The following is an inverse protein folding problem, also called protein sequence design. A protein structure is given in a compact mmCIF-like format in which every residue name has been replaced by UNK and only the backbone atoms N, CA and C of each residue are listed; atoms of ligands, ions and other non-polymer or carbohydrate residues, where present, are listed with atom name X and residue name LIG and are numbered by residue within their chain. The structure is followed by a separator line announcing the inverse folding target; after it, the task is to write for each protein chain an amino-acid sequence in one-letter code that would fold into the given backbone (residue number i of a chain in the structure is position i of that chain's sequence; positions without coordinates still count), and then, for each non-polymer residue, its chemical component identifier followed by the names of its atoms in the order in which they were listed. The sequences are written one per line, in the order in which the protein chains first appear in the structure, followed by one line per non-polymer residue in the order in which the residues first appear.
data_IF_450518170957
#
_entry.id   IF_450518170957
#
_cell.length_a   1.000
_cell.length_b   1.000
_cell.length_c   1.000
_cell.angle_alpha   90.00
_cell.angle_beta   90.00
_cell.angle_gamma   90.00
#
_symmetry.space_group_name_H-M   'P 1'
#
loop_
_entity.id
_entity.type
_entity.pdbx_description
1 polymer ?
#
# COMPACT_ATOMS: atom_id res chain seq x y z
N UNK A 1 -3.68 13.47 -2.69
CA UNK A 1 -4.12 12.98 -1.59
C UNK A 1 -2.83 12.80 -0.44
N UNK A 2 -3.16 13.52 0.98
CA UNK A 2 -1.97 13.90 1.91
C UNK A 2 -2.17 12.86 3.54
N UNK A 3 -1.70 11.94 3.43
CA UNK A 3 -2.00 10.77 4.57
C UNK A 3 -0.44 10.14 5.21
N UNK A 4 -0.67 10.22 6.43
CA UNK A 4 0.70 9.57 7.33
C UNK A 4 1.66 8.52 6.83
N UNK A 5 2.65 8.21 6.96
CA UNK A 5 3.19 6.86 6.52
C UNK A 5 2.81 5.87 7.37
N UNK A 6 2.48 6.07 8.53
CA UNK A 6 3.17 5.11 9.96
C UNK A 6 1.81 5.53 10.87
N UNK A 7 1.07 5.18 11.73
CA UNK A 7 0.31 5.27 13.06
C UNK A 7 -1.26 5.08 12.51
N UNK A 8 -1.85 6.05 13.24
CA UNK A 8 -3.20 6.69 12.82
C UNK A 8 -3.46 7.28 11.50
N UNK A 9 -4.55 6.66 10.68
CA UNK A 9 -4.79 6.99 9.73
C UNK A 9 -3.81 7.07 8.66
N UNK A 10 -2.83 5.80 8.33
CA UNK A 10 -1.55 5.79 7.52
C UNK A 10 -2.50 4.74 6.22
N UNK A 11 -3.46 4.75 6.55
CA UNK A 11 -4.06 3.99 5.09
C UNK A 11 -5.04 4.80 4.61
N UNK A 12 -4.83 5.09 3.41
CA UNK A 12 -6.20 6.06 2.40
C UNK A 12 -6.83 5.11 1.43
N UNK A 13 -8.46 5.07 1.97
CA UNK A 13 -9.38 4.26 1.00
C UNK A 13 -9.44 5.51 -0.21
N UNK A 14 -9.40 4.90 -1.26
CA UNK A 14 -9.86 5.56 -2.21
C UNK A 14 -10.87 4.67 -3.54
N UNK A 15 -12.38 5.21 -3.46
CA UNK A 15 -13.11 4.55 -4.41
C UNK A 15 -13.20 2.89 -3.68
N UNK A 16 -13.44 3.05 -2.69
CA UNK A 16 -13.08 1.58 -1.89
C UNK A 16 -11.80 0.66 -1.89
N UNK A 17 -10.79 0.87 -2.36
CA UNK A 17 -9.71 0.74 -2.41
C UNK A 17 -8.47 0.87 -1.44
N UNK A 18 -7.96 0.81 -0.23
CA UNK A 18 -7.18 0.84 0.71
C UNK A 18 -5.50 0.84 -0.12
N UNK A 19 -4.99 1.96 0.08
CA UNK A 19 -3.97 2.35 0.12
C UNK A 19 -2.91 2.33 1.44
N UNK A 20 -2.06 1.95 0.98
CA UNK A 20 -0.48 2.35 2.51
C UNK A 20 0.51 2.90 1.68
N UNK A 21 1.51 3.40 2.97
CA UNK A 21 2.89 3.59 2.09
C UNK A 21 3.98 2.43 2.88
N UNK A 22 4.03 1.27 2.01
CA UNK A 22 4.85 0.35 2.44
C UNK A 22 7.05 0.55 2.25
N UNK A 23 7.72 -0.04 2.88
CA UNK A 23 9.42 0.34 2.96
C UNK A 23 9.26 -1.50 2.66
N UNK A 24 10.38 -1.39 1.13
CA UNK A 24 11.41 -2.72 1.50
C UNK A 24 12.43 -2.26 0.33
N UNK A 25 13.37 -3.18 1.10
CA UNK A 25 14.60 -2.87 0.82
C UNK A 25 15.08 -1.38 1.01
N UNK A 26 14.84 -0.81 2.19
CA UNK A 26 15.18 0.51 2.38
C UNK A 26 13.91 1.67 0.99
N UNK A 27 13.65 1.17 0.21
CA UNK A 27 12.72 2.08 -0.40
C UNK A 27 11.47 2.06 -0.29
N UNK A 28 10.41 3.52 -0.13
CA UNK A 28 9.22 3.42 0.53
C UNK A 28 8.52 4.09 -0.98
N UNK A 29 7.27 3.26 -0.97
CA UNK A 29 6.21 3.30 -2.16
C UNK A 29 5.01 3.80 -1.24
N UNK A 30 4.00 3.89 -2.06
CA UNK A 30 2.37 3.66 -2.00
C UNK A 30 1.96 2.26 -2.84
N UNK A 31 1.24 1.04 -1.84
CA UNK A 31 0.41 0.21 -2.88
C UNK A 31 -0.97 0.01 -1.67
N UNK A 32 -1.90 -0.63 -2.87
CA UNK A 32 -2.36 -1.40 -2.49
C UNK A 32 -2.54 -2.56 -1.06
N UNK A 33 -2.93 -2.04 -0.43
CA UNK A 33 -3.42 -3.20 0.68
C UNK A 33 -3.96 -4.30 0.57
N UNK A 34 -4.10 -4.55 -0.85
CA UNK A 34 -4.99 -5.98 -0.92
C UNK A 34 -4.31 -6.53 -1.89
N UNK A 35 -4.24 -7.83 -1.92
CA UNK A 35 -3.80 -8.36 -3.37
C UNK A 35 -4.29 -8.64 -4.56
N UNK A 36 -3.93 -8.38 -5.83
CA UNK A 36 -4.77 -8.30 -6.81
C UNK A 36 -5.62 -9.81 -7.46
N UNK A 37 -4.83 -11.03 -6.37
CA UNK A 37 -5.62 -12.51 -6.50
C UNK A 37 -6.89 -12.73 -6.02
N UNK A 38 -7.17 -11.96 -4.88
CA UNK A 38 -8.36 -12.39 -4.07
C UNK A 38 -8.40 -11.49 -2.82
N UNK A 39 -7.95 -10.51 -2.72
CA UNK A 39 -8.46 -9.52 -1.69
C UNK A 39 -7.53 -9.54 -0.58
N UNK A 40 -6.48 -10.35 -0.18
CA UNK A 40 -5.76 -10.97 0.92
C UNK A 40 -4.87 -9.37 1.52
N UNK A 41 -4.60 -9.47 2.60
CA UNK A 41 -3.92 -8.10 3.33
C UNK A 41 -2.51 -8.12 2.75
N UNK A 42 -2.00 -7.58 1.84
CA UNK A 42 -1.07 -7.15 1.44
C UNK A 42 0.09 -6.31 2.07
N UNK A 43 -0.81 -5.70 2.76
CA UNK A 43 -0.24 -4.55 4.28
C UNK A 43 0.56 -5.49 5.01
N UNK A 44 0.14 -6.29 5.26
CA UNK A 44 0.64 -8.01 5.97
C UNK A 44 1.52 -9.04 5.23
N UNK A 45 2.03 -8.67 4.11
CA UNK A 45 3.02 -9.70 3.51
C UNK A 45 4.05 -9.43 3.88
N UNK A 46 4.99 -10.61 4.12
CA UNK A 46 6.55 -10.84 4.15
C UNK A 46 6.95 -10.18 2.53
N UNK A 47 8.47 -10.33 2.51
CA UNK A 47 9.36 -9.96 1.72
C UNK A 47 9.78 -11.32 1.17
N UNK A 48 9.99 -12.01 -0.05
CA UNK A 48 10.25 -13.31 -0.51
C UNK A 48 12.19 -13.09 -0.35
N UNK A 49 12.44 -14.43 -0.40
CA UNK A 49 13.83 -14.44 -0.24
C UNK A 49 14.83 -13.48 -1.17
N UNK A 50 14.23 -13.56 -2.66
CA UNK A 50 14.83 -12.97 -3.40
C UNK A 50 14.64 -11.03 -2.92
N UNK A 51 13.90 -10.41 -2.42
CA UNK A 51 13.91 -9.43 -1.94
C UNK A 51 13.10 -8.32 -2.40
N UNK A 52 12.69 -8.60 -3.80
CA UNK A 52 12.06 -8.58 -4.99
C UNK A 52 10.37 -8.25 -5.17
N UNK A 53 10.08 -9.37 -4.13
CA UNK A 53 8.75 -9.46 -3.72
C UNK A 53 7.72 -9.66 -3.03
N UNK A 54 6.95 -9.43 -2.82
CA UNK A 54 6.11 -9.68 -1.51
C UNK A 54 5.65 -10.98 -1.65
N UNK A 55 5.19 -11.84 -0.76
CA UNK A 55 4.70 -12.72 -0.10
C UNK A 55 3.34 -12.73 0.33
N UNK A 56 2.06 -12.89 -0.60
CA UNK A 56 0.82 -12.32 -0.11
C UNK A 56 0.42 -13.52 1.45
N UNK A 57 -0.37 -13.29 2.30
CA UNK A 57 -0.15 -14.67 3.90
C UNK A 57 -1.36 -14.96 3.78
N UNK A 58 -2.51 -14.73 2.58
CA UNK A 58 -3.43 -15.95 2.07
C UNK A 58 -3.07 -17.08 1.21
N UNK A 59 -2.44 -16.81 0.26
CA UNK A 59 -2.06 -18.19 -0.68
C UNK A 59 -0.79 -17.99 -1.07
N UNK A 60 -0.27 -17.29 -0.70
CA UNK A 60 1.63 -17.01 -0.55
C UNK A 60 1.93 -16.80 -2.19
N UNK A 61 0.65 -16.22 -2.53
CA UNK A 61 1.25 -15.39 -3.97
C UNK A 61 2.35 -14.48 -4.22
N UNK A 62 3.27 -14.49 -4.93
CA UNK A 62 4.10 -13.77 -5.05
C UNK A 62 3.66 -12.35 -5.98
N UNK A 63 4.29 -10.83 -5.73
CA UNK A 63 3.97 -10.24 -6.54
C UNK A 63 4.92 -9.09 -6.32
N UNK A 64 5.36 -8.51 -7.90
CA UNK A 64 6.60 -7.53 -7.66
C UNK A 64 6.62 -6.70 -6.89
N UNK A 65 7.75 -6.09 -6.34
CA UNK A 65 7.93 -4.95 -5.58
C UNK A 65 8.34 -3.56 -6.64
N UNK A 66 9.02 -3.65 -7.31
CA UNK A 66 9.29 -2.82 -8.84
C UNK A 66 8.27 -2.70 -9.41
N UNK A 67 6.83 -3.68 -9.46
CA UNK A 67 5.81 -3.49 -10.51
C UNK A 67 4.48 -2.12 -9.45
N UNK A 68 4.54 -2.93 -8.36
CA UNK A 68 3.63 -2.06 -7.14
C UNK A 68 4.12 -0.57 -6.50
N UNK A 69 5.50 0.04 -6.87
CA UNK A 69 6.57 1.01 -6.84
C UNK A 69 5.69 1.94 -7.96
N UNK A 70 5.48 1.45 -9.08
CA UNK A 70 5.55 2.04 -10.53
C UNK A 70 3.82 2.66 -10.51
N UNK A 71 2.88 1.57 -9.46
CA UNK A 71 1.61 2.10 -9.77
C UNK A 71 0.94 3.08 -9.14
N UNK A 72 1.43 3.97 -8.03
CA UNK A 72 1.27 4.97 -7.68
C UNK A 72 2.39 5.99 -6.86
N UNK A 73 2.22 7.14 -7.83
CA UNK A 73 3.41 8.00 -7.90
C UNK A 73 3.01 8.95 -5.97
N UNK A 74 4.09 8.85 -5.88
CA UNK A 74 3.94 9.53 -4.33
C UNK A 74 5.17 9.99 -3.31
N UNK A 75 5.46 11.09 -2.80
CA UNK A 75 6.42 11.70 -2.34
C UNK A 75 5.94 11.11 -0.92
N UNK A 76 7.51 11.46 -0.11
CA UNK A 76 6.96 11.36 1.18
C UNK A 76 7.88 12.33 2.55
N UNK A 77 7.50 13.20 3.10
CA UNK A 77 8.41 14.07 3.66
C UNK A 77 8.34 13.96 5.37
N UNK A 78 9.38 13.25 5.97
CA UNK A 78 9.24 13.26 7.29
C UNK A 78 8.01 11.88 7.48
N UNK A 79 6.99 12.01 8.04
CA UNK A 79 6.00 11.02 8.23
C UNK A 79 4.65 11.24 7.78
N UNK A 80 4.91 12.38 6.67
CA UNK A 80 3.98 12.71 5.88
C UNK A 80 4.04 11.96 4.10
N UNK A 81 3.24 11.44 3.48
CA UNK A 81 3.26 10.76 2.55
C UNK A 81 1.78 11.36 1.80
N UNK A 82 2.13 12.45 0.13
CA UNK A 82 1.34 13.03 -0.84
C UNK A 82 1.90 12.06 -1.96
N UNK A 83 0.14 11.31 -2.34
CA UNK A 83 0.23 10.56 -3.24
C UNK A 83 -0.78 10.96 -4.33
N UNK A 84 -0.89 10.71 -5.83
CA UNK A 84 -1.62 10.64 -6.55
C UNK A 84 -2.21 9.39 -7.28
N UNK A 85 -3.37 9.35 -7.05
CA UNK A 85 -4.34 8.04 -7.34
C UNK A 85 -4.96 8.35 -8.65
N UNK A 86 -5.15 7.37 -9.28
CA UNK A 86 -5.63 7.26 -10.47
C UNK A 86 -7.26 7.83 -10.37
N UNK A 87 -7.71 8.06 -11.67
CA UNK A 87 -9.13 8.51 -11.09
C UNK A 87 -10.08 7.22 -11.58
N UNK A 88 -9.70 5.82 -11.89
CA UNK A 88 -10.01 5.10 -12.15
C UNK A 88 -9.26 4.00 -11.87
N UNK A 89 -9.77 2.78 -10.81
CA UNK A 89 -9.40 1.48 -10.35
C UNK A 89 -8.58 0.72 -11.50
N UNK A 90 -7.80 0.36 -11.71
CA UNK A 90 -7.48 -0.60 -13.31
C UNK A 90 -8.63 -1.74 -13.20
N UNK A 91 -9.23 -1.86 -14.10
CA UNK A 91 -10.16 -3.08 -14.77
C UNK A 91 -10.21 -4.34 -14.21
N UNK A 92 -9.40 -5.07 -13.49
CA UNK A 92 -9.66 -6.39 -13.71
C UNK A 92 -9.54 -6.86 -12.39
N UNK A 93 -10.91 -7.17 -11.90
CA UNK A 93 -11.30 -8.09 -11.24
C UNK A 93 -12.19 -7.28 -9.66
N UNK A 94 -12.27 -6.07 -9.93
CA UNK A 94 -12.84 -4.87 -9.09
C UNK A 94 -14.28 -4.68 -9.65
N UNK A 95 -15.41 -4.78 -8.68
CA UNK A 95 -16.46 -3.81 -8.94
C UNK A 95 -16.41 -2.57 -9.51
N UNK A 96 -17.40 -2.15 -10.26
CA UNK A 96 -17.31 -0.78 -11.03
C UNK A 96 -17.73 0.16 -10.12
N UNK A 97 -16.97 1.31 -9.81
CA UNK A 97 -17.29 2.80 -8.58
C UNK A 97 -18.18 2.75 -9.09
N UNK A 98 -18.83 3.47 -7.48
CA UNK A 98 -19.81 4.33 -7.77
C UNK A 98 -19.64 5.72 -8.76
N UNK A 99 -21.15 6.06 -8.99
CA UNK A 99 -21.29 7.32 -10.01
C UNK A 99 -20.79 8.57 -9.14
N UNK A 100 -20.76 8.82 -7.74
CA UNK A 100 -20.38 9.76 -6.80
C UNK A 100 -18.57 10.06 -7.13
N UNK A 101 -18.55 11.16 -6.50
CA UNK A 101 -16.93 11.53 -6.45
C UNK A 101 -16.47 10.14 -5.26
N UNK A 102 -15.35 9.52 -5.99
CA UNK A 102 -14.99 8.67 -5.25
C UNK A 102 -14.23 8.74 -3.73
N UNK A 103 -15.25 8.50 -2.71
CA UNK A 103 -14.98 9.11 -1.42
C UNK A 103 -13.54 8.76 -1.06
N UNK A 104 -12.81 9.83 -0.57
CA UNK A 104 -11.48 9.29 0.36
C UNK A 104 -11.84 9.39 1.92
N UNK A 105 -11.15 8.14 2.34
CA UNK A 105 -11.43 7.89 3.67
C UNK A 105 -10.22 7.68 4.38
N UNK A 106 -9.98 8.13 5.50
CA UNK A 106 -8.49 7.56 6.40
C UNK A 106 -8.96 6.43 7.53
N UNK A 107 -8.18 5.22 7.74
CA UNK A 107 -8.31 4.46 8.19
C UNK A 107 -6.97 3.86 8.67
N UNK A 108 -6.93 3.47 9.79
CA UNK A 108 -5.63 2.59 10.18
C UNK A 108 -5.86 1.31 9.91
N UNK A 109 -4.45 0.90 9.23
CA UNK A 109 -3.93 -0.51 8.65
C UNK A 109 -2.68 -1.21 9.65
N UNK A 110 -2.07 -2.22 10.08
CA UNK A 110 -1.53 -2.18 10.49
C UNK A 110 -0.46 -2.56 9.68
N UNK A 111 0.73 -2.72 9.67
CA UNK A 111 2.29 -2.73 8.48
C UNK A 111 2.81 -4.39 9.28
N UNK A 112 3.58 -5.08 8.45
CA UNK A 112 3.90 -6.13 8.63
C UNK A 112 5.47 -5.13 8.88
N UNK A 113 6.34 -6.19 10.07
CA UNK A 113 7.82 -5.78 10.23
C UNK A 113 7.98 -5.69 8.56
N UNK A 114 8.37 -6.58 7.85
CA UNK A 114 9.14 -6.55 6.77
C UNK A 114 8.26 -5.12 5.87
N UNK A 115 7.30 -4.68 6.05
CA UNK A 115 6.91 -3.75 5.44
C UNK A 115 7.41 -2.15 5.91
N UNK A 116 7.18 -2.01 7.55
CA UNK A 116 7.14 -0.93 7.98
C UNK A 116 9.15 -0.16 8.25
N UNK A 117 9.21 0.82 8.08
CA UNK A 117 10.67 1.24 8.22
C UNK A 117 10.63 1.32 10.01
N UNK A 118 11.35 0.50 10.71
CA UNK A 118 12.00 0.54 11.31
C UNK A 118 12.72 1.48 11.85
N UNK A 119 12.29 2.72 12.63
CA UNK A 119 12.85 3.93 12.80
C UNK A 119 14.32 3.20 13.65
N UNK A 120 15.07 3.55 13.35
CA UNK A 120 16.36 3.38 14.37
C UNK A 120 15.91 3.62 15.30
N UNK A 121 15.94 3.19 16.36
CA UNK A 121 15.82 3.97 17.93
C UNK A 121 16.72 5.14 17.66
N UNK A 122 16.71 6.02 17.88
CA UNK A 122 18.04 7.14 18.40
C UNK A 122 18.72 6.55 19.44
N UNK A 123 19.79 6.58 19.42
CA UNK A 123 20.83 6.51 20.32
C UNK A 123 21.18 7.27 20.90
#
# INVERSE_FOLDING_TARGET
MTFPASGRDNCVVVAGTPYVYATVGGQGFVMRAQCPHRSGPLHLADTAEDGVRLVCPWHERKTSVARMRAEIPAVRVGDQVTAVFPDRPPTRGWPAPPTACPGVTLEHRPLSPALSRQRAAAT
#
